data_IF_918183714913
#
_entry.id   IF_918183714913
#
_cell.length_a   1.000
_cell.length_b   1.000
_cell.length_c   1.000
_cell.angle_alpha   90.00
_cell.angle_beta   90.00
_cell.angle_gamma   90.00
#
_symmetry.space_group_name_H-M   'P 1'
#
loop_
_entity.id
_entity.type
_entity.pdbx_description
1 polymer ?
#
# COMPACT_ATOMS: atom_id res chain seq x y z
N UNK A 1 -16.58 -1.96 -5.89
CA UNK A 1 -15.33 -2.55 -6.17
C UNK A 1 -15.84 -3.81 -5.07
N UNK A 2 -14.87 -3.94 -4.36
CA UNK A 2 -14.60 -4.95 -3.09
C UNK A 2 -16.32 -5.59 -2.38
N UNK A 3 -16.77 -4.27 -2.44
CA UNK A 3 -17.74 -4.59 -1.11
C UNK A 3 -17.34 -4.78 0.39
N UNK A 4 -18.02 -5.92 1.16
CA UNK A 4 -17.65 -6.06 2.60
C UNK A 4 -16.61 -7.13 2.19
N UNK A 5 -16.18 -7.81 1.12
CA UNK A 5 -14.90 -8.46 0.96
C UNK A 5 -13.59 -7.72 1.06
N UNK A 6 -13.50 -6.43 0.73
CA UNK A 6 -12.38 -5.57 0.88
C UNK A 6 -12.16 -5.26 2.14
N UNK A 7 -12.76 -5.56 3.46
CA UNK A 7 -12.01 -5.80 4.81
C UNK A 7 -11.38 -6.17 4.80
N UNK A 8 -11.15 -7.80 5.04
CA UNK A 8 -9.81 -8.19 5.09
C UNK A 8 -8.69 -8.29 4.04
N UNK A 9 -8.85 -7.26 3.16
CA UNK A 9 -8.08 -6.89 2.32
C UNK A 9 -6.91 -5.68 3.05
N UNK A 10 -8.08 -4.31 3.34
CA UNK A 10 -7.39 -3.72 4.21
C UNK A 10 -7.15 -4.10 5.95
N UNK A 11 -7.44 -5.07 6.38
CA UNK A 11 -7.11 -5.77 7.57
C UNK A 11 -5.66 -6.43 7.96
N UNK A 12 -5.95 -7.29 6.66
CA UNK A 12 -4.35 -7.94 5.94
C UNK A 12 -2.80 -6.84 5.57
N UNK A 13 -3.20 -5.65 5.34
CA UNK A 13 -2.44 -4.32 4.62
C UNK A 13 -2.19 -3.81 5.99
N UNK A 14 -2.96 -3.65 7.20
CA UNK A 14 -2.24 -3.47 8.36
C UNK A 14 -1.33 -4.01 8.80
N UNK A 15 -2.14 -5.02 9.53
CA UNK A 15 -1.53 -6.31 9.73
C UNK A 15 -0.15 -6.62 9.25
N UNK A 16 0.04 -6.53 7.95
CA UNK A 16 1.50 -6.32 6.83
C UNK A 16 2.48 -5.28 7.18
N UNK A 17 2.00 -4.30 7.27
CA UNK A 17 2.42 -2.85 7.88
C UNK A 17 3.08 -2.94 9.75
N UNK A 18 2.45 -3.22 10.34
CA UNK A 18 2.59 -3.18 11.61
C UNK A 18 3.51 -4.58 12.08
N UNK A 19 3.89 -5.79 11.21
CA UNK A 19 4.67 -6.77 11.28
C UNK A 19 5.94 -6.50 10.72
N UNK A 20 5.87 -5.69 9.52
CA UNK A 20 6.68 -5.41 8.60
C UNK A 20 7.81 -4.03 9.79
N UNK A 21 7.21 -2.93 10.16
CA UNK A 21 7.58 -2.32 11.42
C UNK A 21 8.16 -2.82 12.19
N UNK A 22 7.77 -3.39 13.48
CA UNK A 22 8.20 -4.61 14.50
C UNK A 22 9.87 -5.16 13.73
N UNK A 23 9.30 -5.65 12.67
CA UNK A 23 10.56 -6.52 12.33
C UNK A 23 11.90 -5.90 12.13
N UNK A 24 11.60 -4.36 11.36
CA UNK A 24 12.87 -3.10 11.03
C UNK A 24 13.24 -3.18 12.51
N UNK A 25 12.18 -2.81 13.21
CA UNK A 25 12.54 -2.03 14.69
C UNK A 25 14.00 -3.42 15.44
N UNK A 26 13.37 -4.24 15.30
CA UNK A 26 14.31 -5.33 15.95
C UNK A 26 15.60 -5.76 14.71
N UNK A 27 15.63 -5.33 13.69
CA UNK A 27 16.73 -5.51 12.85
C UNK A 27 17.57 -4.50 13.00
N UNK A 28 16.88 -3.17 13.79
CA UNK A 28 17.93 -1.76 13.53
C UNK A 28 18.89 -1.78 15.17
N UNK A 29 17.44 -2.73 15.87
CA UNK A 29 18.06 -2.91 17.47
C UNK A 29 19.41 -3.85 16.94
N UNK A 30 19.76 -4.89 16.36
CA UNK A 30 20.85 -5.69 16.09
C UNK A 30 21.62 -5.26 15.04
N UNK A 31 21.50 -4.12 14.68
CA UNK A 31 22.36 -3.56 13.75
C UNK A 31 22.49 -4.37 12.39
N UNK A 32 21.48 -4.89 11.99
CA UNK A 32 21.58 -5.80 10.66
C UNK A 32 21.07 -4.27 9.98
N UNK A 33 20.25 -3.41 9.98
CA UNK A 33 20.33 -2.37 9.21
C UNK A 33 20.98 -1.24 9.29
N UNK A 34 21.16 -0.02 8.29
CA UNK A 34 21.29 1.30 9.42
C UNK A 34 20.68 1.98 9.84
N UNK A 35 21.08 2.83 10.92
CA UNK A 35 19.97 3.61 11.61
C UNK A 35 19.89 5.04 11.15
N UNK A 36 18.10 5.13 11.51
CA UNK A 36 17.89 6.21 10.47
C UNK A 36 18.34 7.76 11.38
N UNK A 37 19.60 8.62 10.39
CA UNK A 37 19.97 9.52 11.11
C UNK A 37 19.37 10.72 10.92
N UNK A 38 18.18 10.73 10.79
CA UNK A 38 16.90 11.76 11.04
C UNK A 38 16.02 11.80 11.81
N UNK A 39 16.40 11.08 13.58
CA UNK A 39 15.26 10.63 14.67
C UNK A 39 15.40 12.12 15.16
N UNK A 40 14.70 12.59 15.28
CA UNK A 40 13.76 13.73 16.21
C UNK A 40 13.86 13.08 17.48
N UNK A 41 14.78 14.08 18.23
CA UNK A 41 15.31 13.57 19.42
C UNK A 41 14.23 14.64 20.50
N UNK A 42 13.46 13.40 21.11
CA UNK A 42 12.34 14.17 22.02
C UNK A 42 12.53 14.38 23.39
N UNK A 43 12.39 15.79 23.56
CA UNK A 43 12.59 15.95 24.95
C UNK A 43 12.76 15.13 26.46
N UNK A 44 12.94 14.90 27.49
CA UNK A 44 13.11 13.69 28.03
C UNK A 44 11.66 14.33 29.27
N UNK A 45 11.23 15.31 29.14
CA UNK A 45 9.78 15.94 29.37
C UNK A 45 8.68 15.98 28.96
N UNK A 46 8.81 15.43 27.62
CA UNK A 46 7.70 15.81 26.38
C UNK A 46 6.61 14.98 26.62
N UNK A 47 5.42 15.72 27.11
CA UNK A 47 4.10 14.58 27.50
C UNK A 47 3.39 14.94 26.23
N UNK A 48 3.07 13.96 25.55
CA UNK A 48 2.00 14.11 24.39
C UNK A 48 0.15 14.50 25.01
N UNK A 49 0.25 13.80 25.65
CA UNK A 49 -1.04 14.77 26.37
C UNK A 49 -1.10 16.18 26.25
N UNK A 50 -0.12 16.94 26.80
CA UNK A 50 -0.14 18.31 27.28
C UNK A 50 0.27 18.90 26.01
N UNK A 51 1.20 18.33 24.94
CA UNK A 51 1.37 18.58 23.84
C UNK A 51 -0.23 19.33 22.88
N UNK A 52 -1.11 17.78 23.14
CA UNK A 52 -2.50 17.77 22.81
C UNK A 52 -3.37 18.71 23.26
N UNK A 53 -3.43 19.03 24.29
CA UNK A 53 -4.54 20.20 25.29
C UNK A 53 -3.87 21.18 25.10
N UNK A 54 -2.16 21.40 24.64
CA UNK A 54 -2.01 22.84 24.41
C UNK A 54 -2.34 23.10 22.98
N UNK A 55 -2.42 22.49 22.19
CA UNK A 55 -2.46 22.44 20.37
C UNK A 55 -4.59 22.44 20.57
N UNK A 56 -5.33 21.96 21.10
CA UNK A 56 -6.28 21.97 21.16
C UNK A 56 -7.28 23.01 21.70
N UNK A 57 -6.29 23.39 23.10
CA UNK A 57 -6.82 24.86 23.50
C UNK A 57 -6.81 26.19 22.88
N UNK A 58 -5.13 25.96 22.18
CA UNK A 58 -4.82 26.97 21.02
C UNK A 58 -5.65 27.36 20.09
N UNK A 59 -6.01 25.92 19.92
CA UNK A 59 -7.11 26.39 17.85
C UNK A 59 -8.55 26.92 18.68
N UNK A 60 -8.71 27.94 17.83
CA UNK A 60 -9.63 29.03 18.18
C UNK A 60 -10.98 28.56 17.31
N UNK A 61 -11.56 27.84 17.16
CA UNK A 61 -13.02 28.08 16.53
C UNK A 61 -13.75 29.38 16.20
N UNK A 62 -13.11 30.20 14.85
CA UNK A 62 -13.69 31.11 14.65
C UNK A 62 -14.44 31.05 13.04
N UNK A 63 -15.19 31.69 12.79
CA UNK A 63 -15.75 31.40 11.34
C UNK A 63 -15.05 31.97 10.10
N UNK A 64 -13.39 32.65 10.11
CA UNK A 64 -12.40 32.88 9.90
C UNK A 64 -11.54 32.14 9.97
N UNK A 65 -11.52 31.19 10.55
CA UNK A 65 -10.61 30.20 10.93
C UNK A 65 -11.19 29.11 9.81
N UNK A 66 -12.55 29.00 10.53
CA UNK A 66 -12.98 27.16 10.02
C UNK A 66 -13.19 27.55 8.36
N UNK A 67 -13.47 28.81 7.94
CA UNK A 67 -13.28 29.19 6.47
C UNK A 67 -11.81 28.69 5.60
N UNK A 68 -10.71 28.73 6.39
CA UNK A 68 -9.72 28.86 6.00
C UNK A 68 -9.58 27.00 5.94
N UNK A 69 -9.81 26.24 7.36
CA UNK A 69 -9.56 25.28 7.17
C UNK A 69 -10.08 24.47 6.18
N UNK A 70 -11.64 24.84 5.94
CA UNK A 70 -12.43 24.27 4.47
C UNK A 70 -11.73 25.03 3.08
N UNK A 71 -11.11 25.67 2.99
CA UNK A 71 -10.00 26.08 1.58
C UNK A 71 -8.79 25.17 1.48
N UNK A 72 -8.49 25.13 2.95
CA UNK A 72 -7.12 24.42 3.04
C UNK A 72 -7.43 22.74 2.69
N UNK A 73 -8.63 22.35 3.47
CA UNK A 73 -8.91 20.71 2.75
C UNK A 73 -9.44 20.58 1.20
N UNK A 74 -9.99 21.82 0.95
CA UNK A 74 -10.57 21.85 -0.66
C UNK A 74 -9.43 21.91 -1.93
N UNK A 75 -8.61 22.92 -1.29
CA UNK A 75 -7.33 22.89 -2.05
C UNK A 75 -6.23 21.40 -1.35
N UNK A 76 -6.34 20.97 -0.85
CA UNK A 76 -5.29 19.69 -0.54
C UNK A 76 -6.61 18.48 -1.00
N UNK A 77 -7.77 18.58 -1.32
CA UNK A 77 -8.39 17.48 -1.90
C UNK A 77 -8.26 17.76 -3.43
N UNK A 78 -8.06 19.02 -4.13
CA UNK A 78 -7.92 19.60 -5.69
C UNK A 78 -6.49 18.97 -5.83
N UNK A 79 -6.12 19.01 -4.69
CA UNK A 79 -4.46 18.87 -5.93
C UNK A 79 -3.94 17.14 -5.42
N UNK A 80 -4.50 16.77 -4.57
CA UNK A 80 -4.71 15.13 -4.65
C UNK A 80 -5.26 14.61 -5.67
N UNK A 81 -6.47 15.07 -6.08
CA UNK A 81 -7.28 14.26 -7.12
C UNK A 81 -6.81 14.89 -8.48
N UNK A 82 -5.71 16.27 -8.79
CA UNK A 82 -5.48 16.22 -9.77
C UNK A 82 -3.68 15.03 -10.03
N UNK A 83 -3.41 14.84 -9.10
CA UNK A 83 -2.34 14.10 -8.55
C UNK A 83 -2.83 12.58 -9.10
N UNK A 84 -4.18 12.06 -8.96
CA UNK A 84 -4.88 10.70 -8.94
C UNK A 84 -5.51 10.16 -9.88
N UNK A 85 -6.14 11.02 -10.36
CA UNK A 85 -7.24 11.23 -11.44
C UNK A 85 -7.00 10.79 -12.14
N UNK A 86 -5.86 11.01 -13.37
CA UNK A 86 -4.77 10.63 -14.30
C UNK A 86 -4.63 9.05 -14.35
N UNK A 87 -4.06 8.56 -13.63
CA UNK A 87 -3.50 7.38 -12.43
C UNK A 87 -5.21 6.18 -12.78
N UNK A 88 -6.19 6.69 -11.82
CA UNK A 88 -7.04 5.99 -11.99
C UNK A 88 -7.55 5.71 -13.41
N UNK A 89 -7.62 6.73 -14.20
CA UNK A 89 -8.30 6.77 -15.75
C UNK A 89 -7.54 6.12 -16.11
N UNK A 90 -6.78 5.85 -16.34
CA UNK A 90 -5.80 5.25 -17.09
C UNK A 90 -5.73 3.48 -16.35
N UNK A 91 -6.11 3.18 -15.31
CA UNK A 91 -6.08 1.67 -14.57
C UNK A 91 -7.51 1.26 -14.74
N UNK A 92 -8.52 2.31 -14.85
CA UNK A 92 -9.60 2.19 -15.70
C UNK A 92 -9.88 1.49 -16.75
N UNK A 93 -8.74 1.85 -17.81
CA UNK A 93 -9.07 1.97 -19.15
C UNK A 93 -8.46 0.46 -19.45
N UNK A 94 -7.34 0.07 -19.19
CA UNK A 94 -6.36 -1.05 -19.18
C UNK A 94 -6.85 -2.34 -18.28
N UNK A 95 -7.74 -2.20 -17.40
CA UNK A 95 -8.59 -3.14 -16.74
C UNK A 95 -9.87 -4.11 -17.74
N UNK A 96 -10.66 -2.46 -18.45
CA UNK A 96 -11.66 -2.58 -19.02
C UNK A 96 -11.54 -3.38 -20.57
N UNK A 97 -10.02 -3.02 -21.00
CA UNK A 97 -9.56 -3.60 -21.84
C UNK A 97 -9.04 -5.08 -22.04
N UNK A 98 -8.61 -5.16 -20.90
CA UNK A 98 -7.80 -6.69 -20.56
C UNK A 98 -9.22 -7.43 -19.87
N UNK A 99 -10.20 -7.19 -19.25
CA UNK A 99 -11.58 -7.44 -19.67
C UNK A 99 -12.18 -7.68 -21.09
N UNK A 100 -11.70 -6.79 -21.56
CA UNK A 100 -12.34 -6.96 -22.87
C UNK A 100 -11.80 -8.04 -24.19
N UNK A 101 -10.51 -7.82 -23.95
CA UNK A 101 -9.57 -8.53 -24.94
C UNK A 101 -8.90 -9.66 -24.77
N UNK A 102 -8.22 -9.89 -22.98
CA UNK A 102 -7.97 -11.64 -22.32
C UNK A 102 -8.71 -12.24 -22.14
N UNK A 103 -8.79 -13.18 -22.41
CA UNK A 103 -9.96 -14.30 -22.77
C UNK A 103 -9.61 -14.90 -20.59
N UNK A 104 -10.92 -15.59 -20.49
CA UNK A 104 -10.86 -15.71 -18.81
C UNK A 104 -10.21 -17.09 -18.85
N UNK A 105 -10.32 -18.11 -19.34
CA UNK A 105 -8.54 -18.99 -19.29
C UNK A 105 -7.25 -18.61 -19.22
N UNK A 106 -6.68 -17.50 -19.64
CA UNK A 106 -5.62 -17.10 -19.71
C UNK A 106 -5.72 -16.27 -17.89
N UNK A 107 -6.25 -15.66 -17.19
CA UNK A 107 -6.86 -15.41 -15.99
C UNK A 107 -6.51 -16.39 -15.09
N UNK A 108 -7.39 -17.22 -15.05
CA UNK A 108 -7.63 -18.74 -14.44
C UNK A 108 -6.01 -19.44 -14.71
N UNK A 109 -5.26 -19.51 -15.90
CA UNK A 109 -3.98 -20.17 -16.02
C UNK A 109 -2.92 -19.25 -15.45
N UNK A 110 -2.62 -18.13 -15.34
CA UNK A 110 -2.02 -17.23 -15.09
C UNK A 110 -1.95 -16.80 -13.29
N UNK A 111 -3.43 -16.57 -13.39
CA UNK A 111 -3.64 -16.07 -11.93
C UNK A 111 -4.61 -16.55 -11.26
N UNK A 112 -3.81 -18.30 -11.29
CA UNK A 112 -4.61 -19.08 -10.46
C UNK A 112 -4.76 -18.78 -8.98
N UNK A 113 -5.97 -19.54 -8.16
CA UNK A 113 -5.70 -18.90 -6.49
C UNK A 113 -4.70 -19.90 -6.03
N UNK A 114 -3.19 -21.04 -7.05
CA UNK A 114 -2.28 -21.34 -6.29
C UNK A 114 -1.39 -20.37 -6.16
N UNK A 115 -0.22 -20.79 -5.39
CA UNK A 115 1.06 -20.22 -5.05
C UNK A 115 2.12 -20.34 -6.37
N UNK A 116 1.84 -20.69 -7.56
CA UNK A 116 2.65 -20.01 -8.70
C UNK A 116 1.46 -18.88 -9.16
N UNK A 117 0.26 -18.91 -9.50
CA UNK A 117 -0.82 -18.29 -9.59
C UNK A 117 -0.24 -16.43 -9.01
N UNK A 118 -0.09 -16.78 -7.61
CA UNK A 118 0.27 -15.29 -6.68
C UNK A 118 1.41 -15.11 -7.28
N UNK A 119 2.61 -15.81 -7.39
CA UNK A 119 3.95 -15.70 -7.68
C UNK A 119 3.66 -14.28 -9.35
N UNK A 120 3.28 -15.09 -9.81
CA UNK A 120 2.96 -14.45 -11.38
C UNK A 120 2.64 -13.55 -11.17
N UNK A 121 1.44 -13.34 -10.42
CA UNK A 121 0.41 -11.93 -10.38
C UNK A 121 1.36 -10.94 -9.23
N UNK A 122 2.20 -11.66 -8.24
CA UNK A 122 3.55 -10.87 -7.88
C UNK A 122 4.33 -9.62 -8.66
N UNK A 123 4.83 -10.86 -9.86
CA UNK A 123 5.75 -10.06 -10.89
C UNK A 123 4.89 -9.59 -11.97
N UNK A 124 4.17 -9.80 -12.53
CA UNK A 124 3.13 -9.11 -13.30
C UNK A 124 2.95 -7.81 -12.78
N UNK A 125 2.77 -7.36 -11.48
CA UNK A 125 2.01 -6.18 -10.41
C UNK A 125 3.35 -5.27 -10.98
N UNK A 126 4.72 -6.25 -10.21
CA UNK A 126 6.38 -5.63 -10.40
C UNK A 126 6.58 -4.65 -11.38
N UNK A 127 6.24 -5.24 -12.33
CA UNK A 127 6.54 -4.91 -14.06
C UNK A 127 5.72 -4.21 -14.93
N UNK A 128 4.36 -4.15 -14.33
CA UNK A 128 3.36 -3.22 -14.71
C UNK A 128 3.75 -1.65 -14.11
N UNK A 129 3.91 -1.90 -13.07
CA UNK A 129 4.30 -0.81 -11.38
C UNK A 129 3.02 0.08 -11.82
N UNK A 130 1.78 -0.44 -12.20
CA UNK A 130 0.51 0.71 -12.03
C UNK A 130 0.73 1.69 -10.41
N UNK A 131 0.27 3.21 -10.33
CA UNK A 131 0.52 3.82 -9.08
C UNK A 131 -0.35 3.22 -8.49
N UNK A 132 -0.38 3.50 -6.94
CA UNK A 132 -0.88 2.72 -6.31
C UNK A 132 -2.45 2.91 -6.29
N UNK A 133 -3.02 3.76 -6.93
CA UNK A 133 -4.29 4.25 -6.55
C UNK A 133 -5.24 3.78 -8.06
N UNK A 134 -3.91 3.51 -9.25
CA UNK A 134 -4.61 2.76 -10.51
C UNK A 134 -4.46 1.69 -10.28
N UNK A 135 -3.64 0.61 -9.59
CA UNK A 135 -3.90 -0.61 -9.38
C UNK A 135 -5.63 -1.03 -9.14
N UNK A 136 -6.09 -0.76 -7.86
CA UNK A 136 -7.25 -1.05 -7.74
C UNK A 136 -8.45 -1.28 -8.41
N UNK A 137 -8.72 -0.78 -9.96
CA UNK A 137 -9.55 -1.10 -11.31
C UNK A 137 -9.10 -2.58 -11.78
N UNK A 138 -7.91 -2.42 -11.39
CA UNK A 138 -7.15 -3.63 -12.10
C UNK A 138 -7.61 -5.21 -11.26
N UNK A 139 -6.86 -4.78 -10.12
CA UNK A 139 -7.37 -5.55 -8.85
C UNK A 139 -8.20 -6.39 -9.22
N UNK A 140 -9.30 -5.55 -8.99
CA UNK A 140 -10.81 -5.65 -9.25
C UNK A 140 -11.53 -6.83 -10.33
N UNK A 141 -10.69 -5.80 -11.34
CA UNK A 141 -11.07 -7.26 -12.37
C UNK A 141 -9.98 -8.42 -12.20
N UNK A 142 -9.00 -8.87 -12.03
CA UNK A 142 -8.83 -9.73 -11.41
C UNK A 142 -9.60 -10.75 -10.44
N UNK A 143 -10.18 -9.95 -9.85
CA UNK A 143 -10.93 -10.72 -8.57
C UNK A 143 -12.30 -10.68 -9.46
N UNK A 144 -12.49 -10.50 -10.24
CA UNK A 144 -14.10 -10.68 -10.85
C UNK A 144 -14.07 -11.55 -12.06
N UNK A 145 -12.85 -11.74 -12.83
CA UNK A 145 -12.51 -13.00 -13.58
C UNK A 145 -11.96 -14.01 -13.11
N UNK A 146 -11.08 -13.95 -11.83
CA UNK A 146 -10.39 -15.72 -11.28
C UNK A 146 -11.28 -16.09 -10.20
N UNK A 147 -12.22 -15.05 -9.20
CA UNK A 147 -12.85 -14.79 -7.92
C UNK A 147 -11.07 -15.23 -6.92
N UNK A 148 -10.50 -15.09 -6.99
CA UNK A 148 -9.32 -14.95 -6.30
C UNK A 148 -9.11 -13.69 -5.72
N UNK A 149 -9.73 -13.81 -4.18
CA UNK A 149 -9.38 -12.50 -3.85
C UNK A 149 -7.73 -12.23 -3.24
N UNK A 150 -6.87 -13.50 -2.88
CA UNK A 150 -5.74 -13.68 -2.43
C UNK A 150 -5.03 -13.11 -3.75
N UNK A 151 -5.51 -13.07 -4.92
CA UNK A 151 -4.49 -12.36 -5.88
C UNK A 151 -4.96 -11.24 -6.04
N UNK A 152 -5.98 -10.77 -5.97
CA UNK A 152 -6.17 -9.20 -5.86
C UNK A 152 -5.01 -8.52 -5.22
N UNK A 153 -5.58 -9.27 -3.86
CA UNK A 153 -4.69 -8.89 -2.55
C UNK A 153 -3.06 -8.45 -2.84
N UNK A 154 -2.60 -9.44 -3.55
CA UNK A 154 -0.78 -9.18 -3.88
C UNK A 154 -0.67 -8.00 -4.75
N UNK A 155 -1.96 -8.32 -5.89
CA UNK A 155 -1.74 -7.18 -6.74
C UNK A 155 -1.52 -5.57 -6.07
N UNK A 156 -2.46 -6.04 -5.13
CA UNK A 156 -2.08 -4.56 -4.28
C UNK A 156 -1.23 -3.97 -3.36
N UNK A 157 -0.78 -5.48 -3.18
CA UNK A 157 0.49 -4.89 -2.10
C UNK A 157 1.98 -4.75 -2.73
N UNK A 158 1.53 -5.78 -4.30
CA UNK A 158 2.74 -5.00 -5.38
C UNK A 158 3.41 -4.23 -4.92
N UNK A 159 2.80 -2.86 -5.22
CA UNK A 159 3.84 -1.55 -5.30
C UNK A 159 4.10 -1.15 -4.01
N UNK A 160 3.73 -1.58 -2.79
CA UNK A 160 4.03 -1.13 -1.58
C UNK A 160 5.52 -1.94 -1.36
N UNK A 161 5.69 -3.35 -1.70
CA UNK A 161 6.47 -4.34 -1.27
C UNK A 161 7.51 -4.32 -2.61
N UNK A 162 7.12 -4.07 -3.66
CA UNK A 162 8.34 -4.21 -4.82
C UNK A 162 8.58 -2.85 -5.85
N UNK A 163 8.00 -1.68 -5.77
CA UNK A 163 8.06 -0.64 -6.27
C UNK A 163 9.70 -0.57 -6.41
N UNK A 164 10.13 -0.31 -7.52
CA UNK A 164 11.65 0.00 -7.49
C UNK A 164 12.02 1.63 -7.40
N UNK A 165 10.50 2.42 -7.59
CA UNK A 165 10.89 3.81 -7.22
C UNK A 165 10.85 4.14 -5.72
N UNK A 166 10.25 3.45 -4.89
CA UNK A 166 10.47 3.54 -3.46
C UNK A 166 11.89 3.08 -2.33
N UNK A 167 12.05 1.69 -3.43
CA UNK A 167 13.15 1.11 -3.09
C UNK A 167 14.42 2.17 -3.33
N UNK A 168 14.63 2.51 -4.28
CA UNK A 168 15.48 3.33 -5.11
C UNK A 168 15.56 4.56 -3.47
N UNK A 169 14.14 5.26 -3.66
CA UNK A 169 14.09 6.51 -2.32
C UNK A 169 14.90 5.76 -1.17
N UNK A 170 14.70 4.98 -0.74
CA UNK A 170 15.15 4.27 0.51
C UNK A 170 16.70 3.96 0.23
N UNK A 171 17.28 3.68 -0.44
CA UNK A 171 18.70 2.92 -0.96
C UNK A 171 19.48 4.21 -0.91
N UNK A 172 18.60 6.14 -1.40
CA UNK A 172 19.28 6.98 -1.40
C UNK A 172 19.31 7.79 -0.11
N UNK A 173 18.56 7.55 0.19
CA UNK A 173 18.08 9.02 1.84
C UNK A 173 18.23 7.75 3.06
N UNK A 174 17.82 6.54 3.12
CA UNK A 174 17.95 5.87 4.21
C UNK A 174 19.38 4.76 4.11
N UNK A 175 19.47 3.96 3.80
CA UNK A 175 20.58 3.14 3.25
C UNK A 175 20.06 1.93 2.29
N UNK A 176 21.38 1.17 2.05
CA UNK A 176 21.33 0.14 1.28
C UNK A 176 20.69 -1.29 1.89
N UNK A 177 21.11 -1.36 2.97
CA UNK A 177 20.38 -2.68 3.57
C UNK A 177 19.05 -2.29 3.70
N UNK A 178 18.67 -1.35 4.53
CA UNK A 178 16.83 -1.10 4.60
C UNK A 178 17.00 -1.11 3.31
N UNK A 179 17.19 -0.44 2.06
CA UNK A 179 15.90 -0.99 1.08
C UNK A 179 15.98 -2.64 0.43
N UNK A 180 16.93 -3.48 0.96
CA UNK A 180 16.90 -4.83 0.41
C UNK A 180 16.32 -5.60 1.23
N UNK A 181 16.25 -5.33 2.44
CA UNK A 181 15.79 -5.88 3.49
C UNK A 181 14.10 -5.36 3.40
N UNK A 182 13.83 -4.47 2.93
CA UNK A 182 11.79 -3.98 2.66
C UNK A 182 11.22 -5.23 2.00
N UNK A 183 11.79 -5.16 0.78
CA UNK A 183 11.29 -6.72 -0.28
C UNK A 183 11.49 -7.83 0.77
N UNK A 184 12.32 -8.13 0.63
CA UNK A 184 12.92 -9.54 1.82
C UNK A 184 12.09 -10.00 3.43
N UNK A 185 11.14 -8.84 3.29
CA UNK A 185 10.31 -9.24 4.42
C UNK A 185 9.15 -9.17 4.41
N UNK A 186 9.12 -7.96 3.51
CA UNK A 186 7.48 -7.52 3.08
C UNK A 186 6.80 -8.88 2.07
N UNK A 187 7.37 -9.11 0.86
CA UNK A 187 7.13 -9.90 -0.10
C UNK A 187 6.54 -11.32 0.21
N UNK A 188 7.50 -11.89 1.20
CA UNK A 188 7.06 -13.18 2.00
C UNK A 188 5.79 -13.09 2.72
N UNK A 189 5.37 -12.07 3.95
CA UNK A 189 4.17 -11.62 4.46
C UNK A 189 3.28 -11.58 3.33
N UNK A 190 3.36 -11.41 2.53
CA UNK A 190 2.12 -10.51 1.59
C UNK A 190 1.62 -11.82 0.23
N UNK A 191 2.92 -13.15 0.55
CA UNK A 191 2.50 -13.98 -0.44
C UNK A 191 1.70 -15.43 0.74
N UNK A 192 1.98 -14.98 1.44
CA UNK A 192 1.32 -15.63 2.80
C UNK A 192 0.58 -15.52 3.28
N UNK A 193 -0.31 -14.39 3.55
CA UNK A 193 -1.47 -13.74 3.44
C UNK A 193 -2.38 -13.86 2.14
N UNK A 194 -1.68 -13.90 1.24
CA UNK A 194 -2.81 -13.95 0.11
C UNK A 194 -2.83 -15.61 -0.35
N UNK A 195 -1.96 -16.38 -0.16
CA UNK A 195 -2.45 -17.71 -0.23
C UNK A 195 -3.18 -18.40 1.27
N UNK A 196 -3.10 -17.69 1.94
CA UNK A 196 -4.34 -17.98 3.13
C UNK A 196 -5.93 -17.11 2.62
N UNK A 197 -5.96 -16.29 1.59
CA UNK A 197 -6.63 -16.02 1.53
C UNK A 197 -7.38 -16.45 0.46
N UNK A 198 -6.87 -16.89 -0.83
CA UNK A 198 -7.01 -18.32 -1.57
C UNK A 198 -7.87 -19.30 -0.98
N UNK A 199 -7.35 -19.72 0.18
CA UNK A 199 -7.63 -20.87 0.64
C UNK A 199 -8.93 -20.88 1.81
N UNK A 200 -9.20 -19.34 2.21
CA UNK A 200 -10.12 -19.07 2.95
C UNK A 200 -11.36 -18.22 2.31
N UNK A 201 -11.00 -17.77 1.85
CA UNK A 201 -11.96 -16.19 1.13
C UNK A 201 -12.38 -16.84 -0.51
N UNK A 202 -12.62 -17.77 -1.04
CA UNK A 202 -12.98 -18.28 -2.55
C UNK A 202 -14.41 -17.10 -2.68
#
# INVERSE_FOLDING_TARGET
LFGLKGIPIVLAAIITAINTGFIFMFLEKKGLIEKNKNIVQVPLGYSIKNDFYQRAKSYKFNLNSLSRDIQGVAKGLVMLAQMVLGWILLGMLIASLAGAFIPTHFFHKFMSPNLSGLLVTLGLATVIEVCSEGTSPLAFEIYRQTGALGNSFVFLMAGVVTDYTEIGLLWSNVGRKVALWMPLVAVPQVLLLGLIFNLFLK
#
